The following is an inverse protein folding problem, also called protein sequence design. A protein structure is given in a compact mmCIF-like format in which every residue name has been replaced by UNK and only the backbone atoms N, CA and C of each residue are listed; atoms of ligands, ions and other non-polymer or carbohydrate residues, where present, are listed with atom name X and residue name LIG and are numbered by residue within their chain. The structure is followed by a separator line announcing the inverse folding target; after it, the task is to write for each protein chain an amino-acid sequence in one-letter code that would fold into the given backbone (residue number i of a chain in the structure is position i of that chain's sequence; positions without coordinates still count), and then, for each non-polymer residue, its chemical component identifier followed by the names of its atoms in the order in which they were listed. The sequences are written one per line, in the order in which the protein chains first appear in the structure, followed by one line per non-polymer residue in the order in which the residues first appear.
data_IF_896878420913
#
_entry.id   IF_896878420913
#
_cell.length_a   1.000
_cell.length_b   1.000
_cell.length_c   1.000
_cell.angle_alpha   90.00
_cell.angle_beta   90.00
_cell.angle_gamma   90.00
#
_symmetry.space_group_name_H-M   'P 1'
#
loop_
_entity.id
_entity.type
_entity.pdbx_description
1 polymer ?
#
# COMPACT_ATOMS: atom_id res chain seq x y z
N UNK A 1 2.55 11.43 19.12
CA UNK A 1 2.86 10.28 18.17
C UNK A 1 3.87 11.10 16.76
N UNK A 2 5.56 11.10 17.11
CA UNK A 2 6.06 11.61 16.16
C UNK A 2 6.27 10.81 14.59
N UNK A 3 6.62 12.02 13.84
CA UNK A 3 6.23 11.62 12.37
C UNK A 3 7.16 10.42 11.39
N UNK A 4 8.41 10.42 12.66
CA UNK A 4 9.69 9.84 12.22
C UNK A 4 8.77 8.17 12.68
N UNK A 5 8.11 8.04 14.02
CA UNK A 5 7.65 6.72 14.57
C UNK A 5 6.54 6.01 13.57
N UNK A 6 5.82 6.90 12.76
CA UNK A 6 4.70 6.86 12.08
C UNK A 6 5.29 6.36 10.60
N UNK A 7 6.23 6.84 10.05
CA UNK A 7 6.75 6.07 9.02
C UNK A 7 7.86 5.30 9.10
N UNK A 8 8.41 4.73 10.05
CA UNK A 8 8.70 3.39 10.76
C UNK A 8 7.41 2.40 10.63
N UNK A 9 6.54 2.66 11.29
CA UNK A 9 5.03 1.68 11.45
C UNK A 9 4.71 1.08 10.13
N UNK A 10 4.43 2.29 9.19
CA UNK A 10 4.27 1.82 7.98
C UNK A 10 5.67 1.15 7.12
N UNK A 11 6.37 1.56 6.93
CA UNK A 11 7.47 0.45 6.50
C UNK A 11 7.70 -0.47 6.67
N UNK A 12 7.64 -1.13 8.15
CA UNK A 12 7.62 -2.13 8.99
C UNK A 12 6.38 -3.15 8.46
N UNK A 13 5.01 -2.51 7.98
CA UNK A 13 3.53 -2.72 7.67
C UNK A 13 3.65 -3.40 6.09
N UNK A 14 4.42 -2.27 5.44
CA UNK A 14 5.03 -2.85 3.93
C UNK A 14 5.71 -3.96 3.87
N UNK A 15 6.65 -4.29 4.40
CA UNK A 15 7.97 -5.27 4.75
C UNK A 15 6.67 -6.35 4.74
N UNK A 16 6.62 -6.50 6.27
CA UNK A 16 5.65 -7.83 6.59
C UNK A 16 4.50 -8.25 5.70
N UNK A 17 3.53 -7.14 4.56
CA UNK A 17 2.84 -7.72 4.04
C UNK A 17 3.56 -8.13 2.50
N UNK A 18 4.26 -7.82 2.48
CA UNK A 18 5.21 -8.23 1.01
C UNK A 18 5.77 -9.48 1.33
N UNK A 19 6.68 -9.20 2.42
CA UNK A 19 7.38 -10.77 2.68
C UNK A 19 6.01 -11.63 2.92
N UNK A 20 4.78 -11.63 3.53
CA UNK A 20 3.90 -12.55 3.71
C UNK A 20 3.61 -13.11 2.24
N UNK A 21 3.19 -12.33 1.23
CA UNK A 21 2.69 -12.55 0.42
C UNK A 21 3.55 -13.37 -0.51
N UNK A 22 5.28 -12.66 -0.84
CA UNK A 22 6.36 -13.73 -1.47
C UNK A 22 6.83 -14.45 -1.21
N UNK A 23 7.10 -14.60 0.03
CA UNK A 23 7.92 -15.91 0.88
C UNK A 23 7.04 -16.48 1.59
N UNK A 24 5.69 -16.85 1.70
CA UNK A 24 4.36 -17.35 2.12
C UNK A 24 3.00 -18.15 1.45
N UNK A 25 2.54 -17.17 0.83
CA UNK A 25 1.39 -17.22 -0.05
C UNK A 25 1.58 -17.48 -1.41
N UNK A 26 2.98 -17.20 -2.15
CA UNK A 26 3.16 -17.55 -3.48
C UNK A 26 3.47 -18.75 -3.63
N UNK A 27 4.46 -19.00 -2.81
CA UNK A 27 4.97 -20.23 -2.94
C UNK A 27 4.57 -21.44 -2.48
N UNK A 28 3.56 -21.19 -1.47
CA UNK A 28 2.15 -22.42 -1.21
C UNK A 28 1.35 -22.57 -1.50
N UNK A 29 1.06 -21.60 -2.76
CA UNK A 29 0.21 -21.66 -3.60
C UNK A 29 0.55 -22.68 -5.07
N UNK A 30 1.82 -22.07 -5.28
CA UNK A 30 2.74 -22.91 -6.20
C UNK A 30 3.00 -24.13 -6.24
N UNK A 31 2.98 -24.67 -4.79
CA UNK A 31 3.19 -26.15 -4.40
C UNK A 31 2.61 -26.69 -4.35
N UNK A 32 0.83 -26.07 -3.58
CA UNK A 32 -0.56 -26.75 -4.34
C UNK A 32 -1.13 -26.73 -5.59
N UNK A 33 -0.29 -26.26 -6.91
CA UNK A 33 -0.39 -26.81 -7.93
C UNK A 33 -1.61 -25.29 -8.44
N UNK A 34 -1.95 -24.48 -7.28
CA UNK A 34 -3.07 -23.65 -7.90
C UNK A 34 -2.32 -22.24 -8.59
N UNK A 35 -1.64 -22.25 -9.63
CA UNK A 35 -0.65 -21.64 -10.08
C UNK A 35 -1.18 -20.02 -10.82
N UNK A 36 -2.54 -20.44 -11.07
CA UNK A 36 -3.32 -18.71 -11.79
C UNK A 36 -3.70 -18.09 -10.48
N UNK A 37 -3.94 -18.65 -8.94
CA UNK A 37 -4.20 -17.47 -7.81
C UNK A 37 -2.59 -17.31 -7.14
N UNK A 38 -1.87 -18.23 -7.40
CA UNK A 38 -0.80 -17.42 -7.21
C UNK A 38 -0.15 -16.43 -7.92
N UNK A 39 -0.58 -16.74 -9.24
CA UNK A 39 -0.08 -14.98 -10.17
C UNK A 39 -1.09 -13.81 -9.69
N UNK A 40 -2.19 -14.32 -9.16
CA UNK A 40 -2.96 -12.69 -8.70
C UNK A 40 -2.61 -12.63 -7.00
N UNK A 41 -1.92 -13.49 -6.64
CA UNK A 41 -0.93 -12.76 -5.33
C UNK A 41 0.10 -12.46 -5.69
N UNK A 42 0.89 -12.40 -6.57
CA UNK A 42 1.92 -11.82 -7.25
C UNK A 42 1.74 -10.50 -7.41
N UNK A 43 0.37 -10.60 -8.85
CA UNK A 43 -0.28 -8.98 -8.89
C UNK A 43 -0.51 -8.41 -7.60
N UNK A 44 -1.50 -8.54 -7.07
CA UNK A 44 -1.75 -8.05 -6.09
C UNK A 44 -0.29 -7.57 -4.42
N UNK A 45 0.77 -8.61 -5.01
CA UNK A 45 1.59 -8.51 -3.96
C UNK A 45 2.74 -6.94 -4.15
N UNK A 46 2.28 -6.44 -6.18
CA UNK A 46 2.89 -5.62 -6.24
C UNK A 46 2.91 -4.00 -5.95
N UNK A 47 1.24 -3.84 -4.56
CA UNK A 47 0.77 -2.76 -4.04
C UNK A 47 1.68 -2.52 -2.99
N UNK A 48 1.76 -3.73 -1.91
CA UNK A 48 2.61 -3.51 -0.74
C UNK A 48 3.93 -3.37 -1.26
N UNK A 49 4.43 -3.41 -1.86
CA UNK A 49 5.86 -3.54 -3.02
C UNK A 49 6.05 -2.24 -2.72
N UNK A 50 5.46 -1.85 -4.13
CA UNK A 50 5.91 -0.14 -4.51
C UNK A 50 5.04 0.90 -3.23
N UNK A 51 4.23 0.21 -1.90
CA UNK A 51 4.54 0.86 -1.01
C UNK A 51 5.34 1.23 0.10
N UNK A 52 6.43 -0.08 -0.20
CA UNK A 52 7.50 0.22 0.64
C UNK A 52 8.31 0.34 -0.52
N UNK A 53 8.50 1.07 -1.11
CA UNK A 53 9.84 1.59 -2.45
C UNK A 53 8.97 2.83 -1.69
N UNK A 54 7.98 3.60 -1.50
CA UNK A 54 7.50 4.60 -1.24
C UNK A 54 7.65 4.95 -0.38
N UNK A 55 7.56 4.20 1.17
CA UNK A 55 7.59 4.40 2.07
C UNK A 55 9.41 4.44 2.48
N UNK A 56 10.00 3.73 2.18
CA UNK A 56 11.61 4.36 1.85
C UNK A 56 11.81 4.98 1.01
N UNK A 57 11.83 5.93 -0.06
CA UNK A 57 11.74 6.90 -0.10
C UNK A 57 11.69 7.87 0.29
N UNK A 58 10.60 7.95 1.10
CA UNK A 58 10.41 9.62 1.99
C UNK A 58 10.70 8.88 3.27
N UNK A 59 11.55 7.96 3.78
CA UNK A 59 12.44 8.13 5.22
C UNK A 59 13.50 8.64 4.50
N UNK A 60 13.92 8.57 3.76
CA UNK A 60 15.67 9.15 3.16
C UNK A 60 15.37 10.74 2.54
N UNK A 61 14.01 11.28 1.94
CA UNK A 61 14.12 12.21 1.23
C UNK A 61 13.43 13.48 2.80
N UNK A 62 14.47 14.40 2.75
CA UNK A 62 14.62 15.98 3.62
C UNK A 62 13.18 16.39 3.03
N UNK A 63 11.90 16.54 3.82
CA UNK A 63 11.04 18.27 3.69
C UNK A 63 11.20 19.16 4.03
N UNK A 64 11.85 20.03 3.39
CA UNK A 64 11.64 21.17 4.35
C UNK A 64 10.51 22.42 3.35
N UNK A 65 10.58 21.71 2.10
CA UNK A 65 9.49 22.87 0.99
C UNK A 65 8.59 22.21 0.16
N UNK A 66 8.01 21.34 0.77
CA UNK A 66 7.14 20.30 -0.13
C UNK A 66 5.62 19.92 0.52
N UNK A 67 4.51 20.44 0.05
CA UNK A 67 3.46 20.42 0.78
C UNK A 67 2.69 18.98 1.47
N UNK A 68 2.37 19.17 2.79
CA UNK A 68 2.01 17.89 3.75
C UNK A 68 1.35 16.52 2.90
N UNK A 69 1.92 15.41 2.87
CA UNK A 69 1.49 14.17 1.88
C UNK A 69 0.82 13.26 2.88
N UNK A 70 -0.09 13.72 4.11
CA UNK A 70 -0.69 12.80 5.51
C UNK A 70 -1.93 12.45 4.67
N UNK A 71 -2.80 12.57 3.46
CA UNK A 71 -3.31 12.01 2.91
C UNK A 71 -3.30 10.58 2.26
N UNK A 72 -1.84 10.80 1.63
CA UNK A 72 -1.36 9.56 1.23
C UNK A 72 -0.95 8.66 2.08
N UNK A 73 -0.20 9.09 3.31
CA UNK A 73 0.36 8.09 4.41
C UNK A 73 -0.95 7.55 5.05
N UNK A 74 -2.17 7.99 5.27
CA UNK A 74 -3.57 7.53 5.59
C UNK A 74 -3.86 6.51 4.94
N UNK A 75 -3.96 7.21 3.59
CA UNK A 75 -4.50 6.21 2.46
C UNK A 75 -3.98 4.65 2.37
N UNK A 76 -2.29 5.12 2.31
CA UNK A 76 -1.37 3.68 2.09
C UNK A 76 -1.63 2.42 3.74
N UNK A 77 -1.88 3.51 5.14
CA UNK A 77 -1.68 2.54 6.01
C UNK A 77 -3.51 1.97 6.14
N UNK A 78 -4.15 2.56 5.55
CA UNK A 78 -5.59 1.80 5.35
C UNK A 78 -5.90 0.74 4.29
N UNK A 79 -5.00 0.74 3.23
CA UNK A 79 -4.75 0.06 2.24
C UNK A 79 -4.39 -1.22 2.92
N UNK A 80 -3.01 -0.90 3.84
CA UNK A 80 -2.42 -2.13 4.16
C UNK A 80 -2.95 -2.72 5.17
N UNK A 81 -3.71 -2.42 5.84
CA UNK A 81 -4.59 -2.70 7.02
C UNK A 81 -5.73 -3.34 6.41
N UNK A 82 -6.55 -2.85 5.67
CA UNK A 82 -7.88 -4.29 4.77
C UNK A 82 -6.94 -5.26 4.10
N UNK A 83 -5.79 -4.73 3.84
CA UNK A 83 -5.36 -5.77 2.50
C UNK A 83 -4.77 -7.37 3.72
N UNK A 84 -4.39 -6.33 4.82
CA UNK A 84 -3.99 -8.17 5.98
C UNK A 84 -4.83 -8.90 6.19
N UNK A 85 -6.05 -7.66 6.87
CA UNK A 85 -7.26 -8.40 7.34
C UNK A 85 -7.66 -9.06 6.69
N UNK A 86 -7.78 -8.94 5.30
CA UNK A 86 -8.39 -9.71 3.62
C UNK A 86 -7.73 -11.14 3.99
N UNK A 87 -5.71 -11.24 3.60
CA UNK A 87 -5.31 -12.00 3.76
C UNK A 87 -5.72 -12.70 4.95
N UNK A 88 -5.54 -12.56 6.41
CA UNK A 88 -6.01 -13.13 6.99
C UNK A 88 -6.97 -14.07 7.16
N UNK A 89 -8.37 -13.61 6.81
CA UNK A 89 -9.21 -14.38 6.76
C UNK A 89 -9.02 -15.42 5.52
N UNK A 90 -8.40 -14.97 4.41
CA UNK A 90 -7.84 -16.03 3.51
C UNK A 90 -7.38 -16.95 4.11
N UNK A 91 -6.39 -17.01 4.58
CA UNK A 91 -5.49 -17.82 5.77
C UNK A 91 -6.02 -19.06 6.31
N UNK A 92 -7.55 -18.47 7.13
CA UNK A 92 -8.50 -19.23 7.86
C UNK A 92 -9.35 -19.71 7.22
N UNK A 93 -9.52 -19.76 6.31
CA UNK A 93 -10.23 -20.45 4.72
C UNK A 93 -11.80 -19.63 4.97
N UNK A 94 -11.93 -18.69 5.30
CA UNK A 94 -12.84 -17.59 4.69
C UNK A 94 -12.05 -16.92 3.18
N UNK A 95 -12.02 -17.88 2.12
CA UNK A 95 -11.62 -17.50 0.61
C UNK A 95 -12.97 -16.28 0.04
N UNK A 96 -12.55 -15.47 -0.76
CA UNK A 96 -13.71 -14.35 -1.22
C UNK A 96 -14.38 -15.45 -2.48
N UNK A 97 -14.14 -16.65 -2.58
CA UNK A 97 -15.12 -16.97 -3.33
C UNK A 97 -15.80 -17.88 -2.61
N UNK A 98 -15.49 -18.77 -1.23
CA UNK A 98 -16.26 -19.34 0.14
C UNK A 98 -17.12 -18.13 0.47
N UNK A 99 -16.66 -17.02 1.06
CA UNK A 99 -17.88 -16.35 2.04
C UNK A 99 -17.45 -14.53 1.52
N UNK A 100 -17.90 -14.17 0.07
CA UNK A 100 -17.52 -13.15 -0.27
C UNK A 100 -17.70 -12.10 0.69
N UNK A 101 -18.62 -11.67 1.38
CA UNK A 101 -19.36 -10.88 2.34
C UNK A 101 -18.35 -10.81 3.59
N UNK A 102 -17.61 -11.57 3.81
CA UNK A 102 -16.14 -11.32 4.96
C UNK A 102 -15.39 -10.53 4.70
N UNK A 103 -15.40 -10.19 3.19
CA UNK A 103 -14.31 -9.50 2.70
C UNK A 103 -14.44 -8.21 1.73
N UNK A 104 -16.06 -7.70 2.16
CA UNK A 104 -16.69 -6.42 1.54
C UNK A 104 -15.96 -5.15 2.31
N UNK A 105 -16.39 -5.33 3.93
CA UNK A 105 -15.41 -4.36 4.56
C UNK A 105 -14.17 -3.84 4.42
N UNK A 106 -13.06 -4.89 4.06
CA UNK A 106 -11.41 -4.94 3.38
C UNK A 106 -11.83 -4.27 2.02
N UNK A 107 -12.08 -4.36 1.51
CA UNK A 107 -12.59 -4.18 -0.28
C UNK A 107 -12.66 -3.18 0.03
N UNK A 108 -13.28 -2.33 0.70
CA UNK A 108 -13.71 -0.94 1.06
C UNK A 108 -12.71 -0.27 1.14
N UNK A 109 -12.46 -0.56 2.51
CA UNK A 109 -10.70 0.01 3.12
C UNK A 109 -9.34 -0.17 2.05
N UNK A 110 -9.37 -0.92 1.01
CA UNK A 110 -8.70 -1.49 -0.11
C UNK A 110 -8.75 -0.01 -1.13
N UNK A 111 -10.02 0.58 -1.46
CA UNK A 111 -10.30 1.42 -2.38
C UNK A 111 -9.98 2.67 -1.88
N UNK A 112 -10.92 2.94 -0.51
CA UNK A 112 -10.21 4.22 -0.27
C UNK A 112 -9.09 4.18 0.10
N UNK A 113 -8.40 3.32 0.71
CA UNK A 113 -6.97 3.77 0.83
C UNK A 113 -6.16 4.02 -0.12
N UNK A 114 -6.44 3.29 -1.83
CA UNK A 114 -5.41 4.14 -2.84
C UNK A 114 -6.38 4.86 -3.25
N UNK A 115 -7.44 5.21 -3.12
CA UNK A 115 -7.95 6.50 -3.71
C UNK A 115 -7.29 7.80 -2.78
N UNK A 116 -7.12 7.97 -1.77
CA UNK A 116 -6.64 9.07 -0.52
C UNK A 116 -5.22 8.93 -0.71
N UNK A 117 -4.30 7.47 -0.81
CA UNK A 117 -3.37 7.31 -1.51
C UNK A 117 -2.85 8.18 -3.27
N UNK A 118 -3.53 7.67 -4.29
CA UNK A 118 -3.57 8.60 -5.28
C UNK A 118 -3.84 9.87 -5.28
N UNK A 119 -4.73 10.16 -4.61
CA UNK A 119 -5.10 12.00 -4.44
C UNK A 119 -4.07 12.99 -3.62
N UNK A 120 -3.51 12.11 -2.64
CA UNK A 120 -2.12 12.71 -1.86
C UNK A 120 -0.93 12.62 -3.12
N UNK A 121 -0.68 11.86 -3.70
CA UNK A 121 0.42 12.03 -4.79
C UNK A 121 -0.02 13.03 -5.64
N UNK A 122 -1.16 13.19 -6.36
CA UNK A 122 -1.68 13.98 -6.76
C UNK A 122 -1.23 15.23 -6.80
N UNK A 123 -2.31 15.94 -5.49
CA UNK A 123 -1.96 17.53 -5.35
C UNK A 123 -0.15 17.10 -4.67
N UNK A 124 0.70 16.28 -4.79
CA UNK A 124 2.31 17.08 -4.67
C UNK A 124 2.88 17.14 -5.88
N UNK A 125 2.53 16.48 -7.11
CA UNK A 125 2.77 16.59 -8.49
C UNK A 125 2.33 17.74 -8.76
N UNK A 126 1.14 18.59 -8.73
CA UNK A 126 0.61 19.34 -9.11
C UNK A 126 1.34 20.84 -8.29
N UNK A 127 1.56 20.21 -7.03
CA UNK A 127 2.52 21.41 -6.50
C UNK A 127 4.02 21.88 -6.97
N UNK A 128 4.64 20.78 -7.27
CA UNK A 128 5.73 20.65 -8.23
C UNK A 128 5.77 21.32 -9.41
N UNK A 129 4.88 21.01 -10.18
CA UNK A 129 4.86 21.54 -11.38
C UNK A 129 4.23 22.99 -11.30
N UNK A 130 3.28 23.86 -10.71
CA UNK A 130 3.65 24.85 -9.82
C UNK A 130 4.44 25.45 -9.81
N UNK A 131 5.64 25.08 -9.06
CA UNK A 131 6.69 25.45 -8.84
C UNK A 131 8.35 26.18 -9.73
N UNK A 132 7.89 24.93 -10.38
CA UNK A 132 8.82 24.99 -11.60
C UNK A 132 8.10 25.77 -12.89
N UNK A 133 7.05 25.98 -13.21
CA UNK A 133 6.90 27.21 -13.68
C UNK A 133 6.85 28.69 -13.05
N UNK A 134 7.16 29.10 -11.92
CA UNK A 134 7.07 30.39 -11.34
C UNK A 134 8.70 30.72 -11.50
N UNK A 135 9.64 29.50 -11.57
CA UNK A 135 11.12 29.57 -11.35
C UNK A 135 11.16 29.95 -12.98
N UNK A 136 10.80 29.20 -13.85
CA UNK A 136 11.09 29.53 -15.26
C UNK A 136 10.78 31.34 -16.13
N UNK A 137 9.91 31.93 -15.21
CA UNK A 137 9.45 33.42 -15.57
C UNK A 137 9.76 34.26 -14.80
N UNK A 138 10.69 34.27 -13.66
CA UNK A 138 12.00 34.76 -13.37
C UNK A 138 13.52 35.07 -14.06
#
# INVERSE_FOLDING_TARGET
MDARRRGTILLVGCTLVTAAIYVVLVPRLVLEGARSRALLYVGIGWVPYTCLCYALGRLFSTPETLPNMRAADVGLGLFLVALLLSLGLDAWGFTPEAVPEAHVLQAIGVFVGLALFGWGLGRRSKALAATETTADSE
#
